data_IF_108998737454
#
_entry.id   IF_108998737454
#
_cell.length_a   1.000
_cell.length_b   1.000
_cell.length_c   1.000
_cell.angle_alpha   90.00
_cell.angle_beta   90.00
_cell.angle_gamma   90.00
#
_symmetry.space_group_name_H-M   'P 1'
#
loop_
_entity.id
_entity.type
_entity.pdbx_description
1 polymer ?
#
# COMPACT_ATOMS: atom_id res chain seq x y z
N UNK A 1 11.55 -7.49 -0.52
CA UNK A 1 10.27 -7.91 -0.36
C UNK A 1 9.14 -6.97 -0.07
N UNK A 2 8.21 -7.52 -1.11
CA UNK A 2 6.87 -6.46 -1.53
C UNK A 2 6.54 -7.59 -3.36
N UNK A 3 6.06 -6.72 -4.08
CA UNK A 3 5.57 -7.00 -4.79
C UNK A 3 6.56 -8.41 -5.86
N UNK A 4 7.54 -8.24 -5.83
CA UNK A 4 8.51 -8.58 -6.49
C UNK A 4 8.86 -10.45 -5.18
N UNK A 5 8.55 -10.34 -4.08
CA UNK A 5 8.60 -11.34 -3.46
C UNK A 5 7.64 -11.85 -3.56
N UNK A 6 6.24 -11.27 -3.58
CA UNK A 6 5.14 -12.06 -3.82
C UNK A 6 4.69 -12.43 -5.25
N UNK A 7 5.46 -12.09 -6.27
CA UNK A 7 5.35 -12.88 -7.58
C UNK A 7 6.51 -14.09 -7.50
N UNK A 8 7.74 -13.78 -6.96
CA UNK A 8 8.45 -14.83 -6.90
C UNK A 8 7.96 -16.37 -6.14
N UNK A 9 7.08 -16.14 -5.03
CA UNK A 9 6.69 -17.39 -3.94
C UNK A 9 5.45 -17.68 -4.92
N UNK A 10 4.79 -17.16 -5.73
CA UNK A 10 3.00 -17.54 -6.48
C UNK A 10 4.25 -18.17 -7.67
N UNK A 11 5.04 -17.55 -8.30
CA UNK A 11 5.72 -18.31 -9.73
C UNK A 11 6.09 -19.89 -9.21
N UNK A 12 7.15 -19.72 -7.62
CA UNK A 12 7.51 -20.71 -7.63
C UNK A 12 6.61 -21.98 -7.24
N UNK A 13 5.67 -21.43 -6.72
CA UNK A 13 4.16 -22.17 -5.95
C UNK A 13 3.22 -23.21 -7.10
N UNK A 14 3.63 -22.46 -7.77
CA UNK A 14 2.62 -22.98 -9.43
C UNK A 14 3.32 -23.31 -10.65
N UNK A 15 4.29 -23.50 -10.35
CA UNK A 15 5.64 -23.90 -11.32
C UNK A 15 5.20 -22.92 -12.43
N UNK A 16 5.52 -21.18 -12.44
CA UNK A 16 5.43 -20.47 -13.27
C UNK A 16 6.77 -19.66 -13.44
N UNK A 17 7.18 -19.45 -14.80
CA UNK A 17 7.88 -18.72 -15.19
C UNK A 17 7.72 -17.31 -15.50
N UNK A 18 6.76 -17.26 -15.60
CA UNK A 18 6.14 -15.22 -15.79
C UNK A 18 5.24 -15.23 -15.48
N UNK A 19 4.98 -13.53 -14.77
CA UNK A 19 3.46 -13.71 -14.65
C UNK A 19 3.45 -12.44 -15.29
N UNK A 20 2.18 -11.68 -15.80
CA UNK A 20 1.55 -10.21 -16.38
C UNK A 20 1.03 -9.46 -15.59
N UNK A 21 0.59 -8.22 -15.83
CA UNK A 21 0.08 -7.15 -15.05
C UNK A 21 1.01 -6.17 -14.44
N UNK A 22 2.26 -6.57 -14.67
CA UNK A 22 2.84 -5.41 -13.89
C UNK A 22 2.94 -4.07 -14.30
N UNK A 23 2.45 -3.42 -13.48
CA UNK A 23 2.36 -1.81 -13.56
C UNK A 23 3.79 -0.66 -13.14
N UNK A 24 3.89 0.01 -13.16
CA UNK A 24 4.90 1.04 -12.35
C UNK A 24 3.96 2.61 -12.92
N UNK A 25 4.72 3.60 -11.54
CA UNK A 25 3.99 4.48 -11.81
C UNK A 25 5.37 4.96 -13.05
N UNK A 26 5.53 5.94 -13.99
CA UNK A 26 6.51 6.73 -14.53
C UNK A 26 6.80 8.11 -13.74
N UNK A 27 7.94 8.55 -13.61
CA UNK A 27 8.26 9.85 -13.16
C UNK A 27 8.95 10.40 -14.68
N UNK A 28 8.69 11.50 -14.86
CA UNK A 28 9.32 12.51 -15.88
C UNK A 28 10.15 13.44 -15.09
N UNK A 29 11.04 13.46 -15.02
CA UNK A 29 11.78 14.68 -13.64
C UNK A 29 11.87 15.74 -15.29
N UNK A 30 12.08 16.96 -14.20
CA UNK A 30 12.11 18.79 -14.83
C UNK A 30 13.17 19.04 -13.60
N UNK A 31 14.66 19.42 -14.09
CA UNK A 31 15.41 20.28 -13.26
C UNK A 31 15.98 21.36 -13.79
N UNK A 32 15.95 22.36 -13.53
CA UNK A 32 16.79 23.65 -13.68
C UNK A 32 18.56 23.09 -13.50
N UNK A 33 19.40 23.27 -14.40
CA UNK A 33 20.51 23.22 -14.23
C UNK A 33 21.35 23.85 -13.03
N UNK A 34 20.68 25.31 -12.63
CA UNK A 34 21.31 25.72 -11.46
C UNK A 34 21.36 25.27 -10.28
N UNK A 35 20.24 24.10 -9.82
CA UNK A 35 20.49 23.12 -9.01
C UNK A 35 21.39 22.29 -8.99
N UNK A 36 22.72 22.28 -9.83
CA UNK A 36 23.80 21.21 -9.74
C UNK A 36 24.87 22.75 -9.69
N UNK A 37 24.97 23.87 -9.61
CA UNK A 37 25.88 24.89 -9.47
C UNK A 37 26.63 24.87 -7.31
N UNK A 38 27.27 25.95 -7.65
CA UNK A 38 27.52 25.99 -5.75
C UNK A 38 26.59 26.99 -5.25
N UNK A 39 25.45 27.30 -6.05
CA UNK A 39 24.61 28.87 -5.41
C UNK A 39 23.70 28.11 -5.59
N UNK A 40 22.71 28.20 -4.66
CA UNK A 40 20.98 28.43 -5.02
C UNK A 40 20.42 29.26 -5.72
N UNK A 41 19.47 29.16 -6.30
CA UNK A 41 19.31 30.04 -7.37
C UNK A 41 18.21 30.90 -7.44
N UNK A 42 18.58 30.84 -5.88
CA UNK A 42 17.12 32.03 -5.18
C UNK A 42 18.17 32.18 -3.92
N UNK A 43 17.08 32.92 -2.82
CA UNK A 43 17.16 33.37 -1.40
C UNK A 43 16.62 31.67 -0.82
N UNK A 44 17.12 31.24 0.15
CA UNK A 44 16.79 30.04 0.73
C UNK A 44 15.31 30.56 1.47
N UNK A 45 15.17 31.62 2.02
CA UNK A 45 13.79 31.97 2.29
C UNK A 45 12.21 32.27 1.26
N UNK A 46 13.04 32.84 0.12
CA UNK A 46 11.86 31.93 -1.12
C UNK A 46 11.92 31.06 -1.80
N UNK A 47 12.51 30.00 -1.05
CA UNK A 47 12.21 28.17 -1.62
C UNK A 47 11.05 27.76 -1.29
N UNK A 48 10.30 27.45 -1.80
CA UNK A 48 8.58 26.54 -1.83
C UNK A 48 9.10 25.31 -2.55
N UNK A 49 8.68 24.20 -1.73
CA UNK A 49 8.30 22.75 -2.04
C UNK A 49 6.97 22.74 -1.86
N UNK A 50 6.24 21.44 -2.74
CA UNK A 50 4.92 21.17 -2.47
C UNK A 50 4.43 20.15 -3.48
N UNK A 51 3.48 19.70 -3.04
CA UNK A 51 3.10 18.64 -3.87
C UNK A 51 1.70 19.01 -5.01
N UNK A 52 1.03 18.78 -5.79
CA UNK A 52 0.05 18.97 -6.67
C UNK A 52 -0.63 17.58 -7.66
N UNK A 53 -1.43 17.11 -7.79
CA UNK A 53 -2.08 17.09 -8.67
C UNK A 53 -3.54 17.56 -9.92
N UNK A 54 -3.59 16.67 -10.53
CA UNK A 54 -3.85 16.63 -11.56
C UNK A 54 -5.25 16.30 -12.04
N UNK A 55 -6.34 16.18 -12.53
CA UNK A 55 -7.33 15.41 -13.36
C UNK A 55 -7.13 15.18 -14.50
N UNK A 56 -6.33 15.37 -15.06
CA UNK A 56 -5.98 15.17 -16.57
C UNK A 56 -5.57 13.72 -16.74
N UNK A 57 -5.68 13.49 -18.05
CA UNK A 57 -6.11 12.03 -18.45
C UNK A 57 -4.97 11.31 -17.76
N UNK A 58 -3.90 11.69 -17.58
CA UNK A 58 -2.67 10.78 -16.71
C UNK A 58 -2.53 10.94 -15.44
N UNK A 59 -3.55 11.18 -14.84
CA UNK A 59 -4.05 11.71 -13.41
C UNK A 59 -2.44 12.04 -12.87
N UNK A 60 -1.94 13.05 -13.23
CA UNK A 60 -0.70 13.06 -13.00
C UNK A 60 -0.18 13.54 -11.30
N UNK A 61 0.68 13.38 -11.05
CA UNK A 61 0.87 14.22 -9.65
C UNK A 61 2.40 14.69 -9.60
N UNK A 62 2.54 16.03 -8.77
CA UNK A 62 3.96 16.66 -9.03
C UNK A 62 4.24 16.88 -7.40
N UNK A 63 5.76 16.63 -7.18
CA UNK A 63 6.32 17.20 -6.00
C UNK A 63 7.13 17.95 -6.73
N UNK A 64 7.65 19.20 -6.35
CA UNK A 64 8.28 20.49 -7.11
C UNK A 64 9.01 20.57 -6.21
N UNK A 65 9.83 22.06 -6.63
CA UNK A 65 10.57 22.98 -5.65
C UNK A 65 10.88 24.13 -6.60
N UNK A 66 10.49 25.31 -6.03
CA UNK A 66 10.85 26.12 -6.90
C UNK A 66 10.99 27.79 -5.95
N UNK A 67 12.04 28.77 -6.70
CA UNK A 67 11.74 30.05 -6.39
C UNK A 67 10.34 30.59 -6.21
N UNK A 68 9.65 31.39 -4.95
CA UNK A 68 8.85 32.49 -5.13
C UNK A 68 9.23 33.40 -5.45
N UNK A 69 8.33 34.42 -6.06
CA UNK A 69 8.72 35.38 -6.83
C UNK A 69 9.10 36.63 -5.61
N UNK A 70 10.07 37.23 -6.59
CA UNK A 70 11.14 38.27 -6.01
C UNK A 70 10.78 39.56 -6.12
N UNK A 71 11.15 40.67 -5.83
CA UNK A 71 10.97 42.36 -6.03
C UNK A 71 12.24 42.10 -7.69
N UNK A 72 12.59 41.63 -7.84
CA UNK A 72 14.02 41.43 -9.07
C UNK A 72 13.86 40.33 -10.01
N UNK A 73 12.56 39.53 -9.50
CA UNK A 73 12.57 37.92 -10.19
C UNK A 73 11.59 37.45 -10.60
N UNK A 74 10.93 36.79 -11.65
CA UNK A 74 9.55 36.17 -11.79
C UNK A 74 9.65 34.77 -10.84
N UNK A 75 8.79 34.13 -10.86
CA UNK A 75 9.03 32.72 -9.85
C UNK A 75 9.82 32.07 -10.67
N UNK A 76 10.77 30.75 -10.23
CA UNK A 76 11.42 29.74 -11.06
C UNK A 76 10.90 28.45 -10.64
N UNK A 77 10.51 27.74 -11.18
CA UNK A 77 10.72 25.85 -11.24
C UNK A 77 11.87 25.91 -11.28
N UNK A 78 12.22 25.06 -10.16
CA UNK A 78 13.98 24.56 -10.11
C UNK A 78 13.65 22.79 -10.25
N UNK A 79 12.82 22.32 -9.29
CA UNK A 79 12.53 21.29 -9.65
C UNK A 79 11.11 20.36 -9.73
N UNK A 80 10.64 19.40 -10.72
CA UNK A 80 9.51 18.86 -10.44
C UNK A 80 10.09 17.24 -11.02
N UNK A 81 9.72 16.35 -9.79
CA UNK A 81 9.24 15.36 -10.76
C UNK A 81 7.39 14.54 -10.34
N UNK A 82 7.19 14.32 -12.03
CA UNK A 82 6.24 14.32 -12.53
C UNK A 82 6.06 13.02 -12.89
N UNK A 83 4.57 12.40 -11.99
CA UNK A 83 4.43 11.38 -11.87
C UNK A 83 3.29 11.01 -12.74
N UNK A 84 3.40 10.02 -13.60
CA UNK A 84 2.15 9.54 -14.54
C UNK A 84 1.39 8.33 -13.89
N UNK A 85 0.17 8.68 -13.66
CA UNK A 85 -0.72 7.39 -12.62
C UNK A 85 -1.19 7.00 -13.29
N UNK A 86 -2.06 6.77 -14.73
CA UNK A 86 -2.95 6.95 -15.24
C UNK A 86 -2.91 5.79 -16.66
N UNK A 87 -1.60 5.52 -16.64
CA UNK A 87 -1.04 4.56 -17.90
C UNK A 87 -1.84 3.04 -18.35
N UNK A 88 -2.08 2.62 -19.03
CA UNK A 88 -2.13 1.54 -19.57
C UNK A 88 -1.79 0.12 -19.51
N UNK A 89 -0.13 0.60 -20.45
CA UNK A 89 0.81 -0.11 -20.63
C UNK A 89 1.16 -1.27 -19.25
N UNK A 90 1.18 -2.31 -19.52
CA UNK A 90 1.65 -3.28 -18.41
C UNK A 90 2.40 -4.33 -18.68
N UNK A 91 3.52 -4.28 -17.63
CA UNK A 91 4.62 -5.67 -18.12
C UNK A 91 4.40 -6.73 -17.63
N UNK A 92 6.18 -7.64 -17.48
CA UNK A 92 6.13 -8.96 -16.83
C UNK A 92 7.03 -9.24 -15.77
N UNK A 93 6.95 -10.10 -14.75
CA UNK A 93 7.37 -10.62 -14.12
C UNK A 93 8.14 -11.71 -14.31
N UNK A 94 9.88 -12.19 -14.57
CA UNK A 94 10.41 -13.28 -15.03
C UNK A 94 10.90 -13.93 -14.12
N UNK A 95 10.87 -15.22 -13.87
CA UNK A 95 11.78 -16.11 -13.34
C UNK A 95 12.69 -16.44 -14.41
N UNK A 96 13.90 -15.83 -13.99
CA UNK A 96 15.25 -16.22 -14.59
C UNK A 96 15.82 -17.56 -14.24
N UNK A 97 16.36 -18.50 -14.98
CA UNK A 97 17.35 -19.61 -14.19
C UNK A 97 18.57 -18.75 -14.66
N UNK A 98 18.99 -18.07 -13.94
CA UNK A 98 20.14 -17.51 -13.66
C UNK A 98 21.42 -18.43 -13.97
N UNK A 99 22.56 -18.60 -14.59
CA UNK A 99 23.42 -19.31 -14.66
C UNK A 99 24.16 -19.46 -13.18
N UNK A 100 23.88 -20.04 -12.41
CA UNK A 100 24.95 -20.62 -11.09
C UNK A 100 23.99 -19.74 -9.98
N UNK A 101 22.31 -21.04 -9.79
CA UNK A 101 22.17 -21.21 -8.20
C UNK A 101 21.35 -20.79 -7.56
N UNK A 102 20.65 -19.45 -8.40
CA UNK A 102 19.48 -18.98 -7.58
C UNK A 102 19.01 -18.21 -8.85
N UNK A 103 17.60 -18.55 -9.37
CA UNK A 103 16.71 -18.28 -9.86
C UNK A 103 16.29 -16.68 -9.20
N UNK A 104 16.33 -15.28 -10.25
CA UNK A 104 16.27 -13.97 -10.34
C UNK A 104 14.74 -13.83 -10.65
N UNK A 105 14.26 -12.86 -10.09
CA UNK A 105 13.34 -11.74 -10.33
C UNK A 105 13.46 -11.07 -10.82
N UNK A 106 13.23 -10.87 -12.12
CA UNK A 106 13.40 -9.80 -13.03
C UNK A 106 11.80 -9.16 -13.83
N UNK A 107 11.48 -7.93 -13.56
CA UNK A 107 10.79 -7.24 -14.50
C UNK A 107 11.25 -6.59 -15.90
N UNK A 108 10.43 -6.43 -16.56
CA UNK A 108 9.97 -5.92 -18.02
C UNK A 108 9.15 -4.90 -17.80
N UNK A 109 9.17 -3.77 -18.10
CA UNK A 109 8.24 -2.99 -18.82
C UNK A 109 8.77 -1.93 -19.84
N UNK A 110 7.51 -1.20 -20.21
CA UNK A 110 8.17 0.24 -21.53
C UNK A 110 7.18 1.00 -21.17
N UNK A 111 7.82 2.03 -20.38
CA UNK A 111 6.75 3.62 -19.77
C UNK A 111 5.70 3.70 -21.13
N UNK A 112 4.77 4.02 -20.66
CA UNK A 112 3.43 4.66 -21.92
C UNK A 112 3.43 4.54 -23.03
N UNK A 113 3.60 2.64 -23.34
CA UNK A 113 3.76 2.24 -24.53
C UNK A 113 2.06 2.20 -25.19
N UNK A 114 2.41 2.36 -26.41
CA UNK A 114 0.90 2.60 -26.97
C UNK A 114 0.38 3.94 -26.40
N UNK A 115 0.95 5.05 -25.65
CA UNK A 115 -0.02 6.11 -25.26
C UNK A 115 1.18 7.21 -24.86
N UNK A 116 1.78 7.45 -26.67
CA UNK A 116 2.49 8.49 -26.74
C UNK A 116 2.99 10.19 -26.05
N UNK A 117 1.29 10.28 -25.63
CA UNK A 117 0.55 11.71 -25.39
C UNK A 117 0.75 11.78 -23.70
N UNK A 118 0.58 10.72 -23.52
CA UNK A 118 0.61 10.45 -21.45
C UNK A 118 1.31 11.54 -20.78
N UNK A 119 2.83 10.97 -21.25
CA UNK A 119 3.37 11.64 -20.64
C UNK A 119 3.57 13.39 -20.72
N UNK A 120 4.05 13.35 -22.01
CA UNK A 120 3.66 15.11 -22.37
C UNK A 120 2.82 16.17 -22.12
N UNK A 121 1.38 15.48 -21.73
CA UNK A 121 0.05 15.94 -22.02
C UNK A 121 0.20 15.92 -20.32
N UNK A 122 0.63 15.37 -19.11
CA UNK A 122 0.60 15.44 -18.01
C UNK A 122 1.95 16.26 -17.33
N UNK A 123 3.15 16.60 -17.99
CA UNK A 123 3.58 17.70 -17.89
C UNK A 123 3.70 18.74 -18.08
N UNK A 124 2.58 18.92 -19.38
CA UNK A 124 1.82 20.60 -19.59
C UNK A 124 0.86 20.41 -18.76
N UNK A 125 -0.29 19.65 -17.91
CA UNK A 125 -0.91 19.88 -17.02
C UNK A 125 -0.71 20.28 -15.46
N UNK A 126 0.73 19.58 -15.51
CA UNK A 126 1.50 20.22 -14.12
C UNK A 126 1.95 21.38 -14.47
N UNK A 127 2.90 22.04 -15.36
CA UNK A 127 2.61 23.58 -15.68
C UNK A 127 1.93 24.42 -15.87
N UNK A 128 0.91 24.17 -16.44
CA UNK A 128 -0.39 24.67 -16.21
C UNK A 128 -0.85 25.09 -14.89
N UNK A 129 -1.04 24.02 -14.02
CA UNK A 129 -1.66 24.23 -12.69
C UNK A 129 -0.55 24.88 -11.84
N UNK A 130 0.44 24.71 -11.79
CA UNK A 130 1.92 25.64 -11.28
C UNK A 130 2.23 27.25 -11.96
N UNK A 131 1.09 27.14 -12.74
CA UNK A 131 1.06 28.79 -13.72
C UNK A 131 0.06 29.37 -12.57
N UNK A 132 -0.88 28.44 -12.79
CA UNK A 132 -2.00 29.18 -12.21
C UNK A 132 -2.11 29.23 -10.57
N UNK A 133 -1.19 28.85 -10.28
CA UNK A 133 -1.19 28.99 -8.42
C UNK A 133 0.31 30.20 -8.36
N UNK A 134 1.19 30.27 -9.40
CA UNK A 134 1.95 31.17 -8.80
C UNK A 134 2.42 32.03 -10.08
N UNK A 135 1.17 32.27 -10.98
CA UNK A 135 1.43 33.19 -11.82
C UNK A 135 2.00 32.61 -13.14
N UNK A 136 1.44 33.45 -14.11
CA UNK A 136 1.37 32.93 -15.70
C UNK A 136 3.00 32.99 -16.24
N UNK A 137 4.05 34.02 -15.73
CA UNK A 137 5.21 34.23 -16.20
C UNK A 137 6.38 33.52 -15.28
N UNK A 138 5.63 31.95 -14.27
CA UNK A 138 6.50 31.01 -13.91
C UNK A 138 7.23 30.82 -14.85
N UNK A 139 8.71 31.02 -14.66
CA UNK A 139 10.14 30.14 -15.72
C UNK A 139 9.32 28.99 -15.26
N UNK A 140 10.20 27.69 -16.50
CA UNK A 140 10.03 26.44 -16.07
C UNK A 140 11.45 25.72 -16.81
N UNK A 141 12.14 24.63 -16.46
CA UNK A 141 13.20 24.04 -16.81
C UNK A 141 12.64 23.78 -18.67
N UNK A 142 13.88 23.79 -19.20
CA UNK A 142 13.74 23.22 -20.60
C UNK A 142 13.67 22.00 -20.43
N UNK A 143 12.31 21.54 -21.35
CA UNK A 143 12.25 19.55 -21.36
C UNK A 143 11.73 19.30 -22.85
N UNK A 144 12.57 18.43 -23.03
CA UNK A 144 11.75 17.48 -24.68
C UNK A 144 9.96 16.92 -24.50
N UNK A 145 9.78 17.90 -24.87
CA UNK A 145 8.63 17.36 -25.12
C UNK A 145 8.23 16.22 -26.38
N UNK A 146 8.50 16.43 -27.19
CA UNK A 146 8.38 15.19 -28.34
C UNK A 146 9.28 13.87 -27.55
N UNK A 147 10.59 13.89 -26.76
CA UNK A 147 10.82 12.41 -26.03
C UNK A 147 10.93 12.95 -24.52
N UNK A 148 10.08 12.84 -23.90
CA UNK A 148 10.42 13.00 -22.48
C UNK A 148 10.67 12.39 -21.72
N UNK A 149 11.74 12.21 -21.58
CA UNK A 149 12.24 11.00 -20.39
C UNK A 149 11.87 10.12 -19.50
N UNK A 150 11.03 9.48 -19.58
CA UNK A 150 9.94 8.55 -18.51
C UNK A 150 11.06 7.68 -17.56
N UNK A 151 11.35 7.63 -16.30
CA UNK A 151 12.18 7.00 -15.42
C UNK A 151 11.47 6.05 -14.46
N UNK A 152 11.72 4.73 -13.51
CA UNK A 152 10.90 4.71 -12.40
C UNK A 152 10.78 5.11 -11.41
N UNK A 153 9.94 5.02 -11.06
CA UNK A 153 9.59 5.60 -9.76
C UNK A 153 9.59 5.03 -8.19
N UNK A 154 10.01 3.44 -8.78
CA UNK A 154 9.77 2.35 -7.43
C UNK A 154 8.03 2.67 -7.04
N UNK A 155 7.17 2.71 -7.83
CA UNK A 155 6.05 2.66 -7.39
C UNK A 155 4.86 1.79 -8.16
N UNK A 156 5.44 0.33 -7.80
CA UNK A 156 4.68 -0.78 -8.50
C UNK A 156 3.81 -1.19 -7.92
N UNK A 157 2.87 -2.26 -8.91
CA UNK A 157 1.99 -2.82 -8.26
C UNK A 157 1.58 -3.81 -9.50
N UNK A 158 0.69 -4.81 -8.90
CA UNK A 158 -0.14 -5.75 -10.18
C UNK A 158 1.22 -7.12 -10.23
N UNK A 159 1.66 -7.27 -11.05
CA UNK A 159 2.33 -8.43 -11.30
C UNK A 159 1.95 -10.05 -11.38
N UNK A 160 0.92 -10.15 -10.83
CA UNK A 160 -0.04 -11.44 -10.47
C UNK A 160 -1.20 -11.69 -11.20
N UNK A 161 -1.27 -10.93 -12.29
CA UNK A 161 -2.98 -11.01 -13.19
C UNK A 161 -3.31 -11.93 -13.70
N UNK A 162 -2.22 -13.31 -13.78
CA UNK A 162 -2.99 -14.64 -13.91
C UNK A 162 -3.18 -15.25 -13.56
N UNK A 163 -2.93 -15.16 -12.33
CA UNK A 163 -3.09 -15.88 -11.01
C UNK A 163 -3.82 -15.93 -9.94
N UNK A 164 -3.92 -14.22 -9.80
CA UNK A 164 -4.68 -13.91 -8.58
C UNK A 164 -6.21 -12.67 -9.07
N UNK A 165 -6.92 -12.27 -8.53
CA UNK A 165 -7.39 -11.14 -9.40
C UNK A 165 -8.18 -10.48 -7.30
N UNK A 166 -8.20 -9.42 -7.67
CA UNK A 166 -8.16 -8.57 -6.53
C UNK A 166 -8.31 -9.05 -5.11
N UNK A 167 -6.31 -9.42 -4.86
CA UNK A 167 -5.96 -9.94 -3.71
C UNK A 167 -6.46 -11.30 -3.63
N UNK A 168 -7.14 -12.00 -3.84
CA UNK A 168 -6.98 -13.14 -3.81
C UNK A 168 -6.21 -14.08 -5.11
N UNK A 169 -5.72 -15.80 -4.76
CA UNK A 169 -5.11 -16.24 -5.61
C UNK A 169 -6.14 -17.44 -6.17
N UNK A 170 -6.39 -17.32 -7.61
CA UNK A 170 -7.20 -18.41 -8.08
C UNK A 170 -7.18 -19.57 -7.73
N UNK A 171 -8.34 -20.12 -7.70
CA UNK A 171 -8.44 -21.96 -7.28
C UNK A 171 -7.60 -22.03 -5.88
N UNK A 172 -7.32 -21.63 -5.11
CA UNK A 172 -6.76 -21.00 -3.45
C UNK A 172 -7.46 -20.82 -2.95
N UNK A 173 -8.55 -21.45 -1.68
CA UNK A 173 -9.21 -21.20 -0.57
C UNK A 173 -8.26 -20.58 0.43
N UNK A 174 -8.01 -19.58 0.80
CA UNK A 174 -7.38 -18.50 2.28
C UNK A 174 -6.09 -18.46 1.44
N UNK A 175 -5.65 -17.99 0.29
CA UNK A 175 -4.17 -17.48 -0.32
C UNK A 175 -4.72 -15.99 -0.76
N UNK A 176 -4.78 -15.19 0.10
CA UNK A 176 -4.68 -13.66 -0.11
C UNK A 176 -3.24 -12.70 -0.24
N UNK A 177 -3.40 -11.87 -0.66
CA UNK A 177 -2.67 -10.76 -1.17
C UNK A 177 -2.52 -9.70 -0.36
N UNK A 178 -1.52 -8.98 0.40
CA UNK A 178 -1.85 -7.75 1.58
C UNK A 178 -0.90 -7.18 1.10
N UNK A 179 -0.16 -7.09 -0.47
CA UNK A 179 0.75 -6.12 -0.71
C UNK A 179 -0.17 -5.22 -2.43
N UNK A 180 1.08 -4.35 -2.83
CA UNK A 180 0.60 -4.11 -3.97
C UNK A 180 0.34 -4.48 -5.00
N UNK A 181 0.78 -5.63 -5.36
CA UNK A 181 -0.17 -6.82 -6.37
C UNK A 181 -0.87 -7.20 -6.37
N UNK A 182 -1.47 -6.96 -5.23
CA UNK A 182 -3.36 -7.19 -5.20
C UNK A 182 -4.15 -6.22 -6.39
N UNK A 183 -3.53 -4.83 -6.53
CA UNK A 183 -4.02 -3.96 -7.62
C UNK A 183 -4.08 -4.57 -8.98
N UNK A 184 -4.51 -5.08 -9.76
CA UNK A 184 -4.73 -5.23 -11.47
C UNK A 184 -4.39 -3.78 -12.07
N UNK A 185 -5.33 -2.78 -11.47
CA UNK A 185 -4.79 -1.26 -11.81
C UNK A 185 -3.90 -0.48 -11.10
N UNK A 186 -3.00 0.45 -11.85
CA UNK A 186 -2.59 1.33 -11.11
C UNK A 186 -3.29 2.40 -10.76
N UNK A 187 -2.90 2.44 -9.40
CA UNK A 187 -3.46 3.33 -8.09
C UNK A 187 -3.07 4.47 -8.07
N UNK A 188 -4.10 5.57 -8.29
CA UNK A 188 -3.66 6.91 -7.96
C UNK A 188 -3.55 7.77 -6.65
N UNK A 189 -2.46 8.28 -6.34
CA UNK A 189 -1.65 8.73 -5.26
C UNK A 189 -0.84 7.99 -4.66
N UNK A 190 -0.73 8.02 -3.36
CA UNK A 190 0.39 7.69 -2.60
C UNK A 190 0.45 5.88 -2.12
N UNK A 191 1.47 4.81 -3.19
CA UNK A 191 1.09 3.50 -3.34
C UNK A 191 1.37 3.07 -2.06
N UNK A 192 2.07 3.64 -1.28
CA UNK A 192 2.48 3.15 0.43
C UNK A 192 0.99 2.87 1.01
N UNK A 193 0.27 4.00 1.24
CA UNK A 193 -1.18 4.26 1.65
C UNK A 193 -1.71 3.12 0.95
N UNK A 194 -2.01 3.19 -0.65
CA UNK A 194 -2.43 1.67 -0.53
C UNK A 194 -2.10 0.32 -0.55
N UNK A 195 -0.67 -0.34 -0.23
CA UNK A 195 -0.21 -1.12 0.05
C UNK A 195 -0.75 -0.95 1.72
N UNK A 196 -0.50 -0.18 2.42
CA UNK A 196 -1.53 -0.47 3.82
C UNK A 196 -2.51 -0.93 3.61
N UNK A 197 -3.48 -0.51 2.84
CA UNK A 197 -4.78 -0.89 2.72
C UNK A 197 -5.17 -2.38 2.01
N UNK A 198 -4.07 -2.54 1.00
CA UNK A 198 -4.38 -4.21 0.75
C UNK A 198 -3.81 -5.20 1.51
N UNK A 199 -2.85 -4.93 2.65
CA UNK A 199 -2.54 -5.60 3.80
C UNK A 199 -3.67 -5.68 4.76
N UNK A 200 -4.85 -4.56 5.22
CA UNK A 200 -5.69 -4.37 5.91
C UNK A 200 -6.55 -5.33 5.60
N UNK A 201 -7.21 -5.00 4.23
CA UNK A 201 -8.15 -6.25 3.73
C UNK A 201 -7.64 -7.65 3.73
N UNK A 202 -6.72 -7.97 3.00
CA UNK A 202 -6.09 -9.30 3.23
C UNK A 202 -6.53 -9.74 4.52
N UNK A 203 -6.04 -9.03 5.80
CA UNK A 203 -6.14 -9.45 7.06
C UNK A 203 -7.74 -9.62 7.41
N UNK A 204 -8.38 -8.86 7.00
CA UNK A 204 -10.22 -8.88 7.49
C UNK A 204 -10.08 -9.90 6.67
N UNK A 205 -10.21 -10.45 5.79
CA UNK A 205 -10.53 -11.46 5.03
C UNK A 205 -10.05 -12.56 5.49
N UNK A 206 -8.86 -12.80 5.82
CA UNK A 206 -8.42 -13.96 6.69
C UNK A 206 -9.28 -14.24 7.79
N UNK A 207 -9.33 -13.67 9.05
CA UNK A 207 -10.08 -13.19 10.04
C UNK A 207 -11.75 -13.44 9.36
N UNK A 208 -12.48 -12.92 8.55
CA UNK A 208 -13.82 -13.73 8.25
C UNK A 208 -13.62 -15.25 8.23
N UNK A 209 -12.27 -15.60 6.93
CA UNK A 209 -12.47 -16.94 6.56
C UNK A 209 -12.37 -17.41 8.26
N UNK A 210 -11.36 -17.08 9.15
CA UNK A 210 -11.08 -18.10 10.30
C UNK A 210 -12.41 -17.87 11.11
N UNK A 211 -13.22 -17.25 11.02
CA UNK A 211 -14.23 -17.10 12.04
C UNK A 211 -15.63 -18.53 11.30
N UNK A 212 -15.26 -18.24 9.79
CA UNK A 212 -16.13 -19.41 9.25
C UNK A 212 -16.10 -20.92 10.13
N UNK A 213 -14.41 -20.87 10.49
CA UNK A 213 -13.79 -22.32 11.07
C UNK A 213 -14.00 -22.54 12.68
N UNK A 214 -14.75 -22.00 13.18
CA UNK A 214 -15.22 -22.26 14.55
C UNK A 214 -16.06 -23.39 14.33
N UNK A 215 -15.29 -24.03 15.35
CA UNK A 215 -14.94 -25.87 15.76
C UNK A 215 -16.47 -26.30 15.46
N UNK A 216 -16.54 -27.81 15.62
CA UNK A 216 -17.80 -28.70 15.25
C UNK A 216 -18.75 -28.88 16.78
N UNK A 217 -19.95 -28.81 16.28
CA UNK A 217 -20.77 -28.90 17.24
C UNK A 217 -20.26 -29.92 18.72
N UNK A 218 -20.61 -29.57 19.65
CA UNK A 218 -20.20 -29.77 20.88
C UNK A 218 -21.07 -31.56 21.21
N UNK A 219 -20.72 -32.57 21.34
CA UNK A 219 -21.08 -34.07 21.22
C UNK A 219 -22.03 -33.93 21.39
N UNK A 220 -23.40 -34.73 21.32
CA UNK A 220 -24.61 -34.55 22.35
C UNK A 220 -24.25 -34.89 23.54
N UNK A 221 -24.71 -33.79 24.33
CA UNK A 221 -24.43 -33.81 26.15
C UNK A 221 -25.41 -35.44 26.22
N UNK A 222 -24.97 -36.20 26.47
CA UNK A 222 -25.67 -37.69 27.25
C UNK A 222 -26.12 -36.76 28.58
N UNK A 223 -27.74 -37.30 28.83
CA UNK A 223 -28.35 -36.70 29.89
C UNK A 223 -27.66 -37.40 31.25
N UNK A 224 -27.03 -36.80 32.44
CA UNK A 224 -26.45 -37.51 33.59
C UNK A 224 -27.56 -38.53 34.04
N UNK A 225 -26.89 -39.46 34.36
CA UNK A 225 -28.32 -41.26 34.63
C UNK A 225 -28.38 -40.41 35.91
N UNK A 226 -30.01 -40.86 36.13
CA UNK A 226 -30.76 -40.07 36.93
C UNK A 226 -30.34 -40.50 38.59
N UNK A 227 -30.19 -39.42 38.99
CA UNK A 227 -29.39 -40.03 40.24
C UNK A 227 -30.79 -40.26 40.94
N UNK A 228 -31.29 -41.74 41.73
CA UNK A 228 -32.29 -41.61 42.78
C UNK A 228 -32.28 -40.85 43.82
N UNK A 229 -33.78 -40.24 44.02
CA UNK A 229 -34.30 -39.48 44.67
C UNK A 229 -33.79 -39.68 46.27
N UNK A 230 -32.42 -38.95 46.51
CA UNK A 230 -31.95 -38.96 47.77
C UNK A 230 -33.28 -38.00 49.08
N UNK A 231 -33.70 -38.98 50.27
CA UNK A 231 -34.62 -37.80 50.95
C UNK A 231 -34.14 -36.78 51.45
N UNK A 232 -34.55 -36.24 51.66
CA UNK A 232 -34.22 -34.95 52.19
C UNK A 232 -33.52 -34.94 53.64
N UNK A 233 -32.60 -34.91 53.85
CA UNK A 233 -32.06 -34.31 55.95
C UNK A 233 -31.36 -32.76 55.39
N UNK A 234 -31.81 -32.02 55.95
CA UNK A 234 -31.84 -30.72 56.33
C UNK A 234 -30.50 -30.96 57.04
N UNK A 235 -29.86 -29.42 56.93
CA UNK A 235 -29.73 -28.87 57.62
C UNK A 235 -29.37 -26.94 57.40
N UNK A 236 -29.72 -26.15 58.30
CA UNK A 236 -29.88 -24.87 58.11
C UNK A 236 -28.01 -24.34 57.93
N UNK A 237 -27.89 -23.30 58.12
CA UNK A 237 -27.25 -22.25 58.76
C UNK A 237 -25.58 -22.71 57.84
N UNK A 238 -25.00 -21.82 57.11
CA UNK A 238 -23.36 -21.21 56.24
C UNK A 238 -23.19 -20.66 57.20
N UNK A 239 -22.09 -20.63 56.89
CA UNK A 239 -20.95 -19.22 56.99
C UNK A 239 -19.62 -19.55 56.04
N UNK A 240 -19.44 -18.86 55.31
CA UNK A 240 -18.21 -18.56 54.62
C UNK A 240 -16.70 -19.25 54.97
N UNK A 241 -15.79 -19.81 53.82
CA UNK A 241 -14.76 -19.21 53.79
C UNK A 241 -13.87 -19.58 52.86
N UNK A 242 -13.51 -18.34 52.08
CA UNK A 242 -12.81 -18.55 50.80
C UNK A 242 -11.89 -19.42 50.73
N UNK A 243 -11.48 -19.80 49.44
CA UNK A 243 -10.15 -19.93 48.72
C UNK A 243 -9.94 -20.02 47.41
N UNK A 244 -8.88 -18.92 47.66
CA UNK A 244 -8.46 -18.84 45.95
C UNK A 244 -7.69 -19.73 45.13
N UNK A 245 -7.53 -19.73 43.99
CA UNK A 245 -6.49 -20.61 43.05
C UNK A 245 -6.87 -20.29 41.82
N UNK A 246 -6.50 -19.22 41.61
CA UNK A 246 -4.92 -19.77 40.70
C UNK A 246 -5.49 -20.49 38.73
N UNK A 247 -5.48 -19.51 37.94
CA UNK A 247 -5.09 -19.63 36.53
C UNK A 247 -3.28 -19.81 36.13
N UNK A 248 -2.88 -20.94 36.34
CA UNK A 248 -1.81 -21.03 35.55
C UNK A 248 -1.64 -21.14 33.90
N UNK A 249 -0.96 -20.55 33.39
CA UNK A 249 -0.44 -20.21 32.19
C UNK A 249 0.89 -21.26 31.49
N UNK A 250 0.77 -22.09 30.58
CA UNK A 250 1.52 -22.46 30.43
C UNK A 250 2.25 -21.89 28.53
N UNK A 251 2.90 -21.01 28.43
CA UNK A 251 3.26 -20.44 27.43
C UNK A 251 4.44 -19.71 27.94
N UNK A 252 5.96 -19.98 27.20
CA UNK A 252 6.58 -18.88 27.63
C UNK A 252 7.01 -17.41 26.47
N UNK A 253 7.33 -16.58 27.32
CA UNK A 253 7.45 -15.33 26.71
C UNK A 253 6.51 -14.16 26.87
N UNK A 254 6.78 -13.38 27.85
CA UNK A 254 5.44 -12.30 27.96
C UNK A 254 5.43 -10.85 27.20
N UNK A 255 4.23 -10.13 26.40
CA UNK A 255 4.09 -8.88 27.03
C UNK A 255 2.82 -8.92 26.33
N UNK A 256 1.83 -8.46 26.58
CA UNK A 256 0.32 -7.51 26.18
C UNK A 256 -0.27 -8.31 25.24
N UNK A 257 -1.50 -9.17 25.02
CA UNK A 257 -2.31 -9.57 24.63
C UNK A 257 -3.76 -8.51 24.89
N UNK A 258 -3.69 -7.66 25.05
CA UNK A 258 -5.67 -7.11 24.99
C UNK A 258 -6.31 -7.49 23.81
N UNK A 259 -7.06 -8.48 24.22
CA UNK A 259 -8.49 -8.92 23.48
C UNK A 259 -9.14 -7.54 23.34
N UNK A 260 -9.70 -6.94 22.16
CA UNK A 260 -10.18 -6.45 22.01
C UNK A 260 -11.71 -7.25 21.92
N UNK A 261 -13.03 -6.43 22.87
CA UNK A 261 -14.11 -6.98 22.29
C UNK A 261 -14.23 -6.28 21.31
N UNK A 262 -15.29 -7.40 20.65
CA UNK A 262 -16.05 -7.29 19.41
C UNK A 262 -16.58 -5.68 19.27
N UNK A 263 -15.40 -5.38 18.58
CA UNK A 263 -16.25 -4.18 17.45
C UNK A 263 -15.85 -4.18 16.25
N UNK A 264 -17.37 -3.84 15.44
CA UNK A 264 -17.50 -4.69 14.53
C UNK A 264 -16.85 -3.36 13.07
N UNK A 265 -16.55 -4.08 12.25
CA UNK A 265 -15.13 -3.37 11.43
C UNK A 265 -15.43 -2.07 10.90
N UNK A 266 -17.09 -1.72 10.85
CA UNK A 266 -18.31 -0.73 10.44
C UNK A 266 -17.79 0.59 11.21
N UNK A 267 -17.27 0.28 12.66
CA UNK A 267 -16.94 1.87 13.51
C UNK A 267 -15.53 2.61 13.45
N UNK A 268 -14.77 1.11 12.31
CA UNK A 268 -13.39 1.99 12.23
C UNK A 268 -12.95 3.07 11.14
N UNK A 269 -14.35 2.67 9.97
CA UNK A 269 -14.21 4.10 9.38
C UNK A 269 -15.01 5.67 9.29
N UNK A 270 -15.26 5.78 10.42
CA UNK A 270 -16.29 7.01 10.80
C UNK A 270 -15.92 7.67 12.19
N UNK A 271 -14.48 7.44 12.96
CA UNK A 271 -13.69 8.10 13.70
C UNK A 271 -12.72 8.33 13.59
N UNK A 272 -12.31 9.43 12.69
CA UNK A 272 -11.18 9.88 12.94
C UNK A 272 -11.68 11.76 13.81
N UNK A 273 -11.23 11.50 15.07
CA UNK A 273 -10.37 13.07 15.36
C UNK A 273 -9.31 12.69 15.81
N UNK A 274 -8.34 13.90 15.50
CA UNK A 274 -7.03 14.19 15.32
C UNK A 274 -6.27 13.73 17.24
N UNK A 275 -4.65 13.75 16.59
CA UNK A 275 -3.91 13.76 18.04
C UNK A 275 -4.12 12.75 18.95
N UNK A 276 -3.08 11.56 18.60
CA UNK A 276 -1.98 11.72 19.69
C UNK A 276 -1.22 10.50 19.19
N UNK A 277 0.08 11.29 18.77
CA UNK A 277 1.26 10.16 18.50
C UNK A 277 1.61 9.30 19.88
N UNK A 278 1.70 7.93 19.39
CA UNK A 278 2.57 6.87 20.72
C UNK A 278 3.28 6.09 19.60
N UNK A 279 4.68 6.30 19.46
CA UNK A 279 5.92 5.51 18.50
C UNK A 279 6.16 4.56 19.64
N UNK A 280 6.55 3.38 19.43
CA UNK A 280 7.36 2.56 19.91
C UNK A 280 8.57 1.60 19.42
N UNK A 281 10.18 1.65 19.80
CA UNK A 281 10.95 0.86 18.58
C UNK A 281 10.80 -0.55 18.27
#
# INVERSE_FOLDING_TARGET
GGVWGTAELLMKSLDLTSMGGLWEHAVVPLFDMALYGDTLPCDASLLRAGNLHTDSLGRAQAEYLLCAPSPSSPPKLLAAWVLVMNATARGTIELDDGVGAARRVRGSYTYHSGQPGLAPDSVDAIIAALRDRYGDNLTVPAWNRADPTAVSSHHLGGGVSDVAHHGRVIGRQRLLLGDMSAFSEMTHGYTTAAAAVAGIVAAMRTLDECALLVSPASPPVTPPPSVPTAVAISPSAATEVNIAGTCEPQCPIPEECVCPALLSARQLLYHLPATRSCYCV
#
